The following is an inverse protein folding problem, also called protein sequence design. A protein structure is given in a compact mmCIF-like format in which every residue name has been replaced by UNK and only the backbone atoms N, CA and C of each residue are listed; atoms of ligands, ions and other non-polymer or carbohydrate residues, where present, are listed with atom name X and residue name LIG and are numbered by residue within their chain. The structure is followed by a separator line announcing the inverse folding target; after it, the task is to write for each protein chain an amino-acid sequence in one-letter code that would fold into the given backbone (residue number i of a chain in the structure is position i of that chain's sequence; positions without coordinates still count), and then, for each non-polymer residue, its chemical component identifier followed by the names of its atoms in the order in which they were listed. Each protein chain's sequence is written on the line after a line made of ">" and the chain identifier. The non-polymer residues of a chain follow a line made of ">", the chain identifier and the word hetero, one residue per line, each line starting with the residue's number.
data_IF_078311284398
#
_entry.id   IF_078311284398
#
_cell.length_a   1.000
_cell.length_b   1.000
_cell.length_c   1.000
_cell.angle_alpha   90.00
_cell.angle_beta   90.00
_cell.angle_gamma   90.00
#
_symmetry.space_group_name_H-M   'P 1'
#
loop_
_entity.id
_entity.type
_entity.pdbx_description
1 polymer ?
#
# COMPACT_ATOMS: atom_id res chain seq x y z
N UNK A 1 2.58 -12.12 -14.06
CA UNK A 1 2.10 -11.10 -13.41
C UNK A 1 1.59 -11.22 -12.01
N UNK A 2 2.09 -11.13 -10.87
CA UNK A 2 1.04 -11.69 -9.73
C UNK A 2 0.60 -11.40 -8.67
N UNK A 3 1.01 -9.57 -9.11
CA UNK A 3 0.07 -9.00 -8.27
C UNK A 3 -0.13 -7.52 -8.94
N UNK A 4 -1.28 -7.07 -9.84
CA UNK A 4 -1.81 -6.32 -10.08
C UNK A 4 -2.50 -5.06 -9.50
N UNK A 5 -2.38 -4.02 -9.14
CA UNK A 5 -3.50 -2.72 -8.49
C UNK A 5 -3.16 -1.27 -9.08
N UNK A 6 -4.17 -1.07 -9.82
CA UNK A 6 -4.00 -0.20 -10.66
C UNK A 6 -5.17 1.08 -10.23
N UNK A 7 -4.77 2.58 -10.06
CA UNK A 7 -5.78 3.46 -9.96
C UNK A 7 -5.78 4.29 -11.79
N UNK A 8 -6.78 5.02 -11.40
CA UNK A 8 -7.63 5.30 -12.59
C UNK A 8 -7.81 6.75 -12.38
N UNK A 9 -7.29 7.90 -12.61
CA UNK A 9 -7.66 9.25 -12.21
C UNK A 9 -7.91 10.74 -13.52
N UNK A 10 -8.67 10.97 -13.21
CA UNK A 10 -8.94 12.18 -14.59
C UNK A 10 -7.51 13.18 -15.17
N UNK A 11 -6.60 12.82 -14.25
CA UNK A 11 -4.98 13.58 -14.50
C UNK A 11 -3.94 12.94 -14.85
N UNK A 12 -4.36 11.23 -14.51
CA UNK A 12 -2.76 10.45 -14.67
C UNK A 12 -3.69 8.97 -13.77
N UNK A 13 -2.77 7.95 -14.90
CA UNK A 13 -3.01 6.53 -13.72
C UNK A 13 -1.71 6.21 -13.03
N UNK A 14 -1.96 5.68 -12.16
CA UNK A 14 -0.78 4.60 -11.18
C UNK A 14 -0.74 3.03 -11.32
N UNK A 15 0.00 2.53 -11.31
CA UNK A 15 -0.19 1.02 -11.60
C UNK A 15 1.12 0.77 -10.42
N UNK A 16 0.68 -0.29 -9.77
CA UNK A 16 1.54 -1.14 -8.87
C UNK A 16 1.61 -2.54 -9.26
N UNK A 17 2.89 -3.08 -9.17
CA UNK A 17 2.51 -4.25 -9.86
C UNK A 17 3.79 -5.19 -8.87
N UNK A 18 3.96 -6.89 -8.84
CA UNK A 18 4.74 -7.41 -8.65
C UNK A 18 4.92 -8.77 -9.06
N UNK A 19 6.00 -9.23 -9.04
CA UNK A 19 6.57 -10.45 -10.11
C UNK A 19 6.12 -11.81 -9.68
N UNK A 20 6.34 -11.49 -8.27
CA UNK A 20 6.36 -12.96 -7.55
C UNK A 20 4.97 -13.18 -6.90
N UNK A 21 4.68 -14.43 -7.02
CA UNK A 21 3.38 -15.26 -6.86
C UNK A 21 3.54 -15.08 -4.70
N UNK A 22 4.46 -14.40 -4.20
CA UNK A 22 4.11 -14.33 -2.97
C UNK A 22 3.21 -12.88 -2.16
N UNK A 23 3.04 -12.96 -1.28
CA UNK A 23 1.90 -11.64 -1.00
C UNK A 23 2.71 -10.91 -1.28
N UNK A 24 1.80 -9.62 -0.97
CA UNK A 24 2.62 -7.75 -1.27
C UNK A 24 3.70 -7.77 -0.49
N UNK A 25 3.45 -8.46 0.80
CA UNK A 25 4.43 -7.85 1.87
C UNK A 25 5.54 -9.07 1.93
N UNK A 26 5.74 -9.58 0.90
CA UNK A 26 7.01 -10.24 0.92
C UNK A 26 8.22 -9.89 -0.45
N UNK A 27 7.38 -8.90 -0.99
CA UNK A 27 8.56 -8.43 -2.14
C UNK A 27 8.53 -6.79 -2.44
N UNK A 28 9.23 -6.91 -3.02
CA UNK A 28 9.41 -5.53 -3.90
C UNK A 28 8.35 -4.94 -4.93
N UNK A 29 7.81 -3.72 -4.59
CA UNK A 29 6.67 -3.21 -5.66
C UNK A 29 7.28 -2.34 -6.27
N UNK A 30 7.07 -2.56 -7.40
CA UNK A 30 7.13 -1.61 -8.50
C UNK A 30 6.12 -0.81 -9.14
N UNK A 31 6.48 0.50 -8.79
CA UNK A 31 5.56 1.90 -9.11
C UNK A 31 5.71 2.49 -10.16
N UNK A 32 4.38 2.51 -11.48
CA UNK A 32 4.41 2.85 -12.76
C UNK A 32 3.75 4.05 -12.50
N UNK A 33 3.53 5.20 -13.48
CA UNK A 33 2.06 6.19 -13.76
C UNK A 33 2.72 6.71 -15.13
N UNK A 34 1.55 7.89 -15.02
CA UNK A 34 1.57 8.52 -16.33
C UNK A 34 0.34 9.29 -16.04
N UNK A 35 1.10 10.79 -16.50
CA UNK A 35 -0.08 12.01 -16.17
C UNK A 35 -0.44 12.62 -17.75
N UNK A 36 -1.38 13.04 -17.78
CA UNK A 36 -2.41 13.85 -18.45
C UNK A 36 -2.16 13.12 -20.12
N UNK A 37 -1.32 13.60 -20.88
CA UNK A 37 -1.20 13.42 -22.55
C UNK A 37 0.03 12.18 -22.52
N UNK A 38 0.50 11.86 -21.47
CA UNK A 38 2.36 10.82 -21.34
C UNK A 38 1.16 9.60 -22.30
N UNK A 39 1.98 9.24 -23.25
CA UNK A 39 1.83 7.94 -24.10
C UNK A 39 2.55 6.34 -23.45
N UNK A 40 1.72 6.38 -22.01
CA UNK A 40 2.39 4.69 -21.60
C UNK A 40 2.76 5.32 -19.93
N UNK A 41 3.05 4.27 -19.48
CA UNK A 41 3.61 4.37 -17.97
C UNK A 41 4.71 4.10 -17.80
N UNK A 42 5.41 5.00 -17.07
CA UNK A 42 6.62 5.05 -16.33
C UNK A 42 7.03 5.18 -15.37
N UNK A 43 8.46 4.14 -15.08
CA UNK A 43 8.50 3.45 -13.55
C UNK A 43 8.79 4.96 -12.79
N UNK A 44 8.33 5.28 -11.77
CA UNK A 44 8.61 6.15 -10.76
C UNK A 44 9.38 5.43 -9.58
N UNK A 45 10.63 6.29 -9.22
CA UNK A 45 10.98 5.46 -8.52
C UNK A 45 10.70 6.26 -6.65
N UNK A 46 10.27 5.16 -5.68
CA UNK A 46 10.57 5.61 -4.04
C UNK A 46 10.97 6.64 -3.72
N UNK A 47 10.37 7.42 -3.48
CA UNK A 47 11.48 8.52 -2.87
C UNK A 47 11.72 8.21 -1.30
N UNK A 48 13.01 8.70 -1.31
CA UNK A 48 13.91 8.41 -0.08
C UNK A 48 13.14 8.66 1.18
N UNK A 49 12.14 9.66 1.38
CA UNK A 49 11.55 10.12 2.43
C UNK A 49 10.59 9.03 3.02
N UNK A 50 10.49 7.75 2.18
CA UNK A 50 9.78 6.28 2.44
C UNK A 50 9.89 5.37 2.82
N UNK A 51 11.18 5.40 2.76
CA UNK A 51 12.51 4.58 3.24
C UNK A 51 13.14 4.38 4.06
N UNK A 52 12.45 3.83 5.50
CA UNK A 52 13.04 4.34 6.96
C UNK A 52 13.71 3.15 7.54
N UNK A 53 14.30 1.78 6.82
CA UNK A 53 14.91 0.75 6.81
C UNK A 53 16.56 1.75 6.34
N UNK A 54 17.57 1.26 7.48
CA UNK A 54 18.94 1.23 6.76
C UNK A 54 19.69 0.97 5.31
N UNK A 55 20.22 1.57 5.09
CA UNK A 55 21.13 0.54 3.31
C UNK A 55 21.02 -0.69 3.78
N UNK A 56 21.16 -1.60 2.51
CA UNK A 56 21.61 -2.85 3.01
C UNK A 56 20.49 -3.49 3.25
N UNK A 57 19.45 -3.59 3.64
CA UNK A 57 18.18 -4.48 4.48
C UNK A 57 17.94 -4.79 2.85
N UNK A 58 17.51 -6.18 2.38
CA UNK A 58 17.53 -6.86 1.63
C UNK A 58 15.71 -6.46 0.93
N UNK A 59 15.09 -6.33 -0.15
CA UNK A 59 13.63 -5.80 -0.34
C UNK A 59 13.09 -7.15 -0.24
N UNK A 60 12.53 -7.37 0.80
CA UNK A 60 11.84 -8.65 1.05
C UNK A 60 11.29 -8.69 2.66
N UNK A 61 10.52 -9.69 2.97
CA UNK A 61 9.61 -9.41 4.52
C UNK A 61 10.21 -9.29 5.03
N UNK A 62 11.43 -8.55 5.54
CA UNK A 62 12.35 -8.10 6.40
C UNK A 62 12.29 -6.65 6.49
N UNK A 63 12.45 -6.15 5.31
CA UNK A 63 12.38 -4.97 5.25
C UNK A 63 11.36 -4.89 4.96
N UNK A 64 9.87 -5.25 4.79
CA UNK A 64 8.61 -4.22 4.67
C UNK A 64 8.07 -4.24 6.64
N UNK A 65 8.81 -5.10 7.44
CA UNK A 65 8.50 -5.55 8.59
C UNK A 65 9.42 -4.65 9.18
N UNK A 66 10.45 -4.40 8.89
CA UNK A 66 11.52 -3.13 9.64
C UNK A 66 10.88 -1.45 9.47
N UNK A 67 9.85 -1.64 7.66
CA UNK A 67 9.80 -0.20 7.93
C UNK A 67 8.86 -0.14 8.67
N UNK A 68 7.62 -0.97 9.36
CA UNK A 68 6.77 -0.94 10.34
C UNK A 68 7.26 -0.74 11.33
N UNK A 69 8.34 -1.72 11.65
CA UNK A 69 8.79 -1.06 13.04
C UNK A 69 9.77 0.52 13.68
N UNK A 70 10.34 0.99 12.23
CA UNK A 70 10.81 2.22 12.40
C UNK A 70 9.57 3.09 12.51
N UNK A 71 8.77 3.36 11.89
CA UNK A 71 7.50 4.10 12.25
C UNK A 71 6.95 3.84 13.63
N UNK A 72 7.23 2.72 14.24
CA UNK A 72 6.62 2.56 15.64
C UNK A 72 7.63 3.38 16.48
N UNK A 73 8.64 2.68 16.51
CA UNK A 73 9.96 3.43 16.76
C UNK A 73 9.87 5.02 17.07
N UNK A 74 10.01 5.67 15.90
CA UNK A 74 9.88 7.12 15.96
C UNK A 74 8.21 7.47 16.46
N UNK A 75 6.77 6.90 16.41
CA UNK A 75 5.95 7.28 16.97
C UNK A 75 6.38 7.19 19.01
N UNK A 76 7.01 6.10 19.17
CA UNK A 76 6.83 6.08 20.63
C UNK A 76 7.82 7.14 20.79
N UNK A 77 9.07 7.68 20.12
CA UNK A 77 10.12 8.40 20.39
C UNK A 77 9.30 9.60 20.93
N UNK A 78 8.30 10.65 19.50
CA UNK A 78 7.52 11.87 19.68
C UNK A 78 6.18 11.86 20.32
N UNK A 79 6.15 10.67 20.39
CA UNK A 79 4.57 10.85 21.53
C UNK A 79 3.36 11.00 20.59
N UNK A 80 3.61 10.36 19.15
CA UNK A 80 2.54 10.52 18.26
C UNK A 80 2.49 9.11 18.09
N UNK A 81 0.75 8.80 17.57
CA UNK A 81 0.31 7.45 17.59
C UNK A 81 0.62 7.30 15.96
N UNK A 82 1.36 5.92 15.86
CA UNK A 82 1.44 5.21 14.78
C UNK A 82 0.07 5.51 14.00
N UNK A 83 0.28 6.18 12.71
CA UNK A 83 -0.66 5.56 11.74
C UNK A 83 0.13 4.00 10.24
N UNK A 84 -0.54 3.05 10.56
CA UNK A 84 -2.01 2.63 10.81
C UNK A 84 -2.18 2.42 12.03
N UNK A 85 -3.02 3.22 13.13
CA UNK A 85 -2.98 2.59 14.05
C UNK A 85 -4.99 1.53 14.06
N UNK A 86 -5.17 1.12 15.67
CA UNK A 86 -6.49 0.05 15.35
C UNK A 86 -8.04 1.28 14.93
N UNK A 87 -7.61 2.53 15.21
CA UNK A 87 -8.56 2.96 14.17
C UNK A 87 -8.93 2.66 12.71
N UNK A 88 -7.82 2.79 12.31
CA UNK A 88 -7.80 2.27 10.55
C UNK A 88 -8.05 0.78 10.72
N UNK A 89 -7.50 -0.07 11.28
CA UNK A 89 -8.08 -1.73 11.68
C UNK A 89 -9.45 -1.52 11.39
N UNK A 90 -10.09 -1.10 12.69
CA UNK A 90 -11.65 -0.76 12.94
C UNK A 90 -11.93 -0.55 11.83
N UNK A 91 -11.91 0.72 10.84
CA UNK A 91 -12.52 1.15 9.64
C UNK A 91 -12.46 0.40 8.54
N UNK A 92 -11.13 -0.50 8.70
CA UNK A 92 -11.02 -1.76 7.43
C UNK A 92 -12.14 -3.34 7.25
N UNK A 93 -12.04 -2.98 8.72
CA UNK A 93 -12.90 -4.10 9.78
C UNK A 93 -14.54 -3.94 9.10
N UNK A 94 -14.69 -2.87 9.11
CA UNK A 94 -16.25 -2.55 8.59
C UNK A 94 -16.66 -2.19 7.31
N UNK A 95 -15.50 -2.05 6.60
CA UNK A 95 -15.36 -1.77 5.50
C UNK A 95 -15.86 -3.56 4.85
N UNK A 96 -14.81 -4.37 5.35
CA UNK A 96 -15.03 -5.85 5.21
C UNK A 96 -16.18 -6.55 5.30
N UNK A 97 -16.89 -5.92 6.08
CA UNK A 97 -18.29 -6.39 6.72
C UNK A 97 -19.15 -6.08 6.22
N UNK A 98 -19.01 -4.79 5.52
CA UNK A 98 -19.98 -4.07 4.27
C UNK A 98 -20.10 -5.03 3.11
N UNK A 99 -18.79 -5.39 2.31
CA UNK A 99 -18.29 -5.73 0.92
C UNK A 99 -19.37 -7.07 1.82
N UNK A 100 -19.05 -7.98 1.90
CA UNK A 100 -19.85 -9.31 2.80
C UNK A 100 -21.48 -8.99 2.38
N UNK A 101 -21.44 -8.21 3.36
CA UNK A 101 -23.27 -7.79 3.13
C UNK A 101 -24.07 -7.49 1.69
N UNK A 102 -23.00 -6.83 1.12
CA UNK A 102 -23.71 -6.68 0.04
C UNK A 102 -23.72 -7.41 -1.16
N UNK A 103 -22.25 -8.31 -0.82
CA UNK A 103 -22.53 -10.16 -1.78
C UNK A 103 -23.43 -10.97 -1.11
N UNK A 104 -24.20 -10.78 -0.39
CA UNK A 104 -25.18 -11.76 0.65
C UNK A 104 -26.26 -11.27 0.08
N UNK A 105 -26.63 -9.74 0.26
CA UNK A 105 -28.03 -9.28 0.06
C UNK A 105 -28.06 -8.95 -1.55
N UNK A 106 -27.06 -8.13 -2.44
CA UNK A 106 -27.19 -7.94 -3.54
C UNK A 106 -27.86 -6.24 -3.16
N UNK A 107 -27.10 -5.65 -2.19
CA UNK A 107 -27.78 -4.39 -1.92
C UNK A 107 -26.88 -3.43 -1.63
N UNK A 108 -27.01 -3.05 -1.86
CA UNK A 108 -25.66 -1.72 -1.78
C UNK A 108 -25.45 -1.44 -0.30
N UNK A 109 -24.41 -1.27 0.59
CA UNK A 109 -24.06 -1.02 1.60
C UNK A 109 -23.28 0.41 2.22
N UNK A 110 -23.61 0.64 3.31
CA UNK A 110 -22.46 1.74 3.44
C UNK A 110 -21.38 1.48 4.78
N UNK A 111 -20.03 1.77 4.63
CA UNK A 111 -19.07 1.22 5.46
C UNK A 111 -18.75 2.30 6.61
#
# INVERSE_FOLDING_TARGET
>A
MAFLFEIHGDQGDLQLTATSRASMQRQELNVRGARGDEKGLAELPIPAKYRWVPEGVAPDSRYNVGQLYARLAESIRDGKHVSPGFDAAVTRHRLIDAIVRASETGMKQVA
#
